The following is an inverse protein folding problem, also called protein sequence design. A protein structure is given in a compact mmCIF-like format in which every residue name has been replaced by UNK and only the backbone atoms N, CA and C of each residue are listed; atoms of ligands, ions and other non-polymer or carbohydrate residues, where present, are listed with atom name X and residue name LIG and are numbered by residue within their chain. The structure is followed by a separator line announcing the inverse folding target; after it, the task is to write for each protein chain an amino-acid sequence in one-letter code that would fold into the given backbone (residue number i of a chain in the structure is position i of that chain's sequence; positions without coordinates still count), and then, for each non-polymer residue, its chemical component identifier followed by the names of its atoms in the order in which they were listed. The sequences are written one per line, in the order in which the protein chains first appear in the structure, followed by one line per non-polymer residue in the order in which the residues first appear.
data_IF_535977778889
#
_entry.id   IF_535977778889
#
_cell.length_a   1.000
_cell.length_b   1.000
_cell.length_c   1.000
_cell.angle_alpha   90.00
_cell.angle_beta   90.00
_cell.angle_gamma   90.00
#
_symmetry.space_group_name_H-M   'P 1'
#
loop_
_entity.id
_entity.type
_entity.pdbx_description
1 polymer ?
#
# COMPACT_ATOMS: atom_id res chain seq x y z
N UNK A 1 -36.96 -20.36 -0.99
CA UNK A 1 -37.01 -18.91 -0.81
C UNK A 1 -35.71 -18.42 -1.19
N UNK A 2 -35.86 -17.52 -2.41
CA UNK A 2 -34.71 -16.90 -2.73
C UNK A 2 -34.95 -15.30 -2.17
N UNK A 3 -33.69 -15.52 -1.15
CA UNK A 3 -33.77 -14.23 -0.46
C UNK A 3 -33.28 -12.70 -1.59
N UNK A 4 -34.34 -11.87 -1.22
CA UNK A 4 -34.27 -10.52 -2.74
C UNK A 4 -32.93 -9.62 -1.82
N UNK A 5 -31.72 -10.04 -2.75
CA UNK A 5 -30.67 -9.11 -2.85
C UNK A 5 -31.11 -8.14 -2.51
N UNK A 6 -31.00 -6.99 -1.90
CA UNK A 6 -31.62 -5.46 -2.30
C UNK A 6 -30.19 -4.85 -2.89
N UNK A 7 -30.99 -4.34 -3.59
CA UNK A 7 -30.13 -3.20 -4.80
C UNK A 7 -28.81 -2.34 -3.84
N UNK A 8 -28.62 -2.81 -2.94
CA UNK A 8 -27.19 -1.83 -2.44
C UNK A 8 -26.26 -1.15 -2.99
N UNK A 9 -26.40 -0.48 -2.90
CA UNK A 9 -25.06 0.69 -3.92
C UNK A 9 -23.65 0.00 -3.67
N UNK A 10 -22.81 -0.42 -4.49
CA UNK A 10 -21.88 -1.01 -4.30
C UNK A 10 -20.84 0.04 -4.36
N UNK A 11 -19.80 -0.29 -3.40
CA UNK A 11 -18.73 1.00 -3.03
C UNK A 11 -17.15 -0.07 -3.12
N UNK A 12 -16.04 0.60 -3.98
CA UNK A 12 -14.73 0.58 -3.73
C UNK A 12 -14.03 1.62 -2.89
N UNK A 13 -13.57 1.10 -1.76
CA UNK A 13 -12.74 2.24 -0.99
C UNK A 13 -11.19 1.87 -1.53
N UNK A 14 -10.02 2.86 -1.88
CA UNK A 14 -8.53 2.49 -2.50
C UNK A 14 -7.82 3.37 -1.56
N UNK A 15 -7.31 2.90 -0.72
CA UNK A 15 -6.00 3.24 0.25
C UNK A 15 -5.01 3.03 -0.78
N UNK A 16 -3.74 4.53 -0.66
CA UNK A 16 -2.72 5.08 -1.43
C UNK A 16 -2.12 5.60 -0.37
N UNK A 17 -0.76 4.58 -0.04
CA UNK A 17 0.56 5.35 0.04
C UNK A 17 1.65 4.86 -0.94
N UNK A 18 2.90 5.95 -0.58
CA UNK A 18 4.11 6.53 -1.50
C UNK A 18 5.21 5.21 -0.66
N UNK A 19 6.27 5.58 -1.60
CA UNK A 19 7.89 5.55 -1.41
C UNK A 19 8.46 6.15 -1.78
N UNK A 20 9.69 6.81 -1.66
CA UNK A 20 10.52 7.61 -2.16
C UNK A 20 9.75 9.30 -2.40
N UNK A 21 10.80 9.76 -3.47
CA UNK A 21 10.10 11.32 -3.21
C UNK A 21 10.68 12.01 -4.39
N UNK A 22 10.22 13.03 -5.25
CA UNK A 22 10.29 13.34 -6.76
C UNK A 22 11.38 14.20 -6.86
N UNK A 23 12.60 14.29 -5.92
CA UNK A 23 13.52 14.92 -5.54
C UNK A 23 14.21 14.13 -6.77
N UNK A 24 15.35 14.48 -7.43
CA UNK A 24 16.91 13.73 -7.57
C UNK A 24 18.06 14.19 -7.09
N UNK A 25 18.03 14.97 -6.03
CA UNK A 25 18.68 15.67 -5.35
C UNK A 25 20.27 14.42 -5.13
N UNK A 26 20.93 14.64 -4.42
CA UNK A 26 21.83 13.87 -3.71
C UNK A 26 21.68 12.87 -2.53
N UNK A 27 21.49 11.81 -2.18
CA UNK A 27 20.47 11.43 -1.33
C UNK A 27 19.45 10.70 -1.31
N UNK A 28 18.62 10.89 -2.71
CA UNK A 28 17.45 10.69 -2.98
C UNK A 28 17.53 9.36 -3.44
N UNK A 29 16.06 8.97 -2.81
CA UNK A 29 15.86 7.90 -2.97
C UNK A 29 15.81 7.22 -4.84
N UNK A 30 16.51 5.90 -5.01
CA UNK A 30 16.69 5.36 -7.13
C UNK A 30 15.10 4.91 -6.98
N UNK A 31 14.53 4.50 -6.18
CA UNK A 31 13.03 4.04 -6.32
C UNK A 31 12.01 5.01 -6.08
N UNK A 32 10.94 5.41 -7.12
CA UNK A 32 9.59 5.58 -6.90
C UNK A 32 8.93 4.43 -6.71
N UNK A 33 8.01 4.47 -5.33
CA UNK A 33 6.70 3.61 -5.15
C UNK A 33 5.27 3.95 -5.00
N UNK A 34 4.37 3.60 -5.73
CA UNK A 34 2.83 3.33 -4.82
C UNK A 34 2.32 2.66 -4.93
N UNK A 35 1.33 2.14 -3.89
CA UNK A 35 0.57 1.31 -3.82
C UNK A 35 -0.58 1.47 -3.67
N UNK A 36 -1.69 0.45 -4.33
CA UNK A 36 -3.06 0.67 -4.21
C UNK A 36 -3.74 -0.31 -3.45
N UNK A 37 -4.35 -0.19 -2.69
CA UNK A 37 -5.11 -1.49 -1.84
C UNK A 37 -6.80 -0.78 -1.64
N UNK A 38 -7.59 -1.99 -2.63
CA UNK A 38 -8.88 -2.25 -2.97
C UNK A 38 -9.76 -2.81 -2.48
N UNK A 39 -10.54 -2.29 -1.42
CA UNK A 39 -11.36 -2.94 -0.33
C UNK A 39 -13.21 -3.06 -1.07
N UNK A 40 -13.35 -3.80 -1.50
CA UNK A 40 -14.94 -3.97 -1.79
C UNK A 40 -15.51 -3.46 -0.32
N UNK A 41 -16.70 -2.78 0.61
CA UNK A 41 -17.17 -2.23 1.70
C UNK A 41 -18.28 -3.49 1.40
N UNK A 42 -18.49 -4.23 0.68
CA UNK A 42 -20.03 -4.95 1.24
C UNK A 42 -19.29 -6.03 1.97
N UNK A 43 -17.90 -6.50 2.11
CA UNK A 43 -16.97 -7.14 2.90
C UNK A 43 -16.37 -6.46 3.96
N UNK A 44 -17.06 -6.96 5.70
CA UNK A 44 -16.58 -6.42 6.84
C UNK A 44 -15.25 -6.84 7.17
N UNK A 45 -14.92 -6.08 7.66
CA UNK A 45 -13.18 -6.39 8.01
C UNK A 45 -13.09 -6.07 9.24
N UNK A 46 -14.08 -5.93 10.23
CA UNK A 46 -14.14 -5.40 11.52
C UNK A 46 -13.51 -6.45 12.67
N UNK A 47 -13.37 -7.77 12.30
CA UNK A 47 -13.35 -8.79 12.90
C UNK A 47 -11.76 -8.70 13.15
N UNK A 48 -11.41 -8.79 11.56
CA UNK A 48 -9.66 -8.89 11.67
C UNK A 48 -8.89 -7.59 11.72
N UNK A 49 -9.35 -6.32 11.73
CA UNK A 49 -9.02 -5.52 12.54
C UNK A 49 -9.16 -5.53 13.96
N UNK A 50 -9.88 -5.99 14.89
CA UNK A 50 -9.84 -6.31 16.03
C UNK A 50 -8.89 -7.84 16.45
N UNK A 51 -9.02 -8.63 15.79
CA UNK A 51 -8.03 -9.39 15.71
C UNK A 51 -6.27 -9.12 15.68
N UNK A 52 -6.16 -8.14 15.23
CA UNK A 52 -4.81 -7.35 14.83
C UNK A 52 -4.25 -6.37 16.22
N UNK A 53 -5.63 -5.28 16.45
CA UNK A 53 -5.30 -4.46 17.50
C UNK A 53 -5.10 -5.50 18.93
N UNK A 54 -5.40 -6.55 18.82
CA UNK A 54 -5.31 -7.70 20.06
C UNK A 54 -4.14 -8.37 19.97
N UNK A 55 -3.53 -8.25 19.09
CA UNK A 55 -2.54 -8.95 18.87
C UNK A 55 -1.32 -7.85 19.16
N UNK A 56 -1.34 -6.76 18.53
CA UNK A 56 -0.54 -5.71 18.97
C UNK A 56 -0.42 -5.13 20.19
N UNK A 57 -1.25 -5.02 20.95
CA UNK A 57 -1.76 -4.89 22.52
C UNK A 57 -0.90 -5.91 23.15
N UNK A 58 -1.11 -7.30 22.68
CA UNK A 58 -0.45 -8.27 23.59
C UNK A 58 1.39 -8.17 23.13
N UNK A 59 2.00 -7.53 22.24
CA UNK A 59 3.02 -7.11 21.81
C UNK A 59 3.73 -6.36 22.45
N UNK A 60 2.67 -5.25 23.30
CA UNK A 60 3.16 -4.28 24.14
C UNK A 60 3.16 -2.93 22.85
N UNK A 61 2.24 -2.75 21.20
CA UNK A 61 2.27 -1.56 20.40
C UNK A 61 1.08 -1.53 19.65
N UNK A 62 0.58 -0.30 20.49
CA UNK A 62 -0.46 0.44 20.27
C UNK A 62 -0.62 1.42 18.88
N UNK A 63 0.85 1.99 18.74
CA UNK A 63 0.93 3.15 17.78
C UNK A 63 0.62 2.96 16.27
N UNK A 64 0.47 3.46 15.31
CA UNK A 64 0.49 3.31 13.80
C UNK A 64 2.21 2.98 13.49
N UNK A 65 1.73 1.68 12.36
CA UNK A 65 2.78 1.29 12.04
C UNK A 65 3.71 1.78 10.76
N UNK A 66 5.06 1.91 10.75
CA UNK A 66 5.30 2.62 9.56
C UNK A 66 6.61 1.79 9.19
N UNK A 67 5.96 0.83 7.89
CA UNK A 67 6.94 -0.37 7.91
C UNK A 67 8.55 0.09 7.49
N UNK A 68 8.87 1.35 7.07
CA UNK A 68 10.74 1.57 6.52
C UNK A 68 11.00 2.53 8.20
N UNK A 69 10.18 2.77 9.12
CA UNK A 69 10.77 2.72 10.36
C UNK A 69 10.91 1.48 10.97
N UNK A 70 10.16 0.67 11.08
CA UNK A 70 10.31 -0.45 11.66
C UNK A 70 11.15 -1.58 11.14
N UNK A 71 11.40 -1.60 10.20
CA UNK A 71 12.71 -2.20 9.64
C UNK A 71 13.42 -1.71 9.97
N UNK A 72 14.07 0.00 9.15
CA UNK A 72 15.10 0.35 9.79
C UNK A 72 15.38 0.80 10.95
N UNK A 73 14.43 0.41 11.97
CA UNK A 73 15.08 0.60 13.11
C UNK A 73 15.03 2.42 13.64
N UNK A 74 14.30 3.00 13.26
CA UNK A 74 13.53 4.48 13.67
C UNK A 74 12.61 4.44 14.23
N UNK A 75 12.93 5.72 14.90
CA UNK A 75 11.21 6.60 15.78
C UNK A 75 10.87 5.61 16.87
N UNK A 76 9.45 4.89 16.78
CA UNK A 76 9.59 3.99 17.97
C UNK A 76 9.68 2.89 18.22
N UNK A 77 10.39 2.56 17.30
CA UNK A 77 11.19 1.45 16.96
C UNK A 77 12.84 1.44 17.56
N UNK A 78 13.47 2.60 17.51
CA UNK A 78 15.16 2.44 17.97
C UNK A 78 15.72 1.32 19.06
N UNK A 79 14.64 1.69 20.35
CA UNK A 79 14.80 0.79 21.77
C UNK A 79 14.51 -0.65 21.56
N UNK A 80 13.38 -1.41 20.28
CA UNK A 80 13.28 -2.18 20.09
C UNK A 80 14.63 -3.70 19.48
N UNK A 81 14.44 -4.53 19.93
CA UNK A 81 14.64 -5.62 19.98
C UNK A 81 14.01 -6.38 18.14
N UNK A 82 14.95 -6.85 17.45
CA UNK A 82 14.77 -7.58 16.25
C UNK A 82 13.60 -8.27 16.63
N UNK A 83 13.44 -9.17 17.89
CA UNK A 83 12.06 -10.15 17.42
C UNK A 83 10.73 -9.35 17.65
N UNK A 84 11.09 -8.10 18.55
CA UNK A 84 9.51 -7.54 18.74
C UNK A 84 9.23 -6.41 17.75
N UNK A 85 10.36 -6.09 16.67
CA UNK A 85 9.80 -5.42 15.47
C UNK A 85 9.57 -6.37 14.10
N UNK A 86 10.26 -7.74 14.53
CA UNK A 86 9.46 -9.10 13.14
C UNK A 86 7.97 -9.24 14.15
N UNK A 87 7.57 -9.72 15.20
CA UNK A 87 6.37 -9.42 15.94
C UNK A 87 5.85 -8.86 15.23
N UNK A 88 5.31 -7.42 15.72
CA UNK A 88 4.81 -6.06 14.58
C UNK A 88 4.55 -6.49 13.34
N UNK A 89 5.92 -6.58 12.65
CA UNK A 89 5.13 -6.83 10.95
C UNK A 89 4.98 -8.34 10.67
N UNK A 90 5.13 -9.48 11.60
CA UNK A 90 4.18 -10.49 11.30
C UNK A 90 2.87 -10.37 11.48
N UNK A 91 2.00 -9.27 12.56
CA UNK A 91 0.80 -8.88 13.21
C UNK A 91 -0.26 -8.68 11.98
N UNK A 92 0.92 -6.83 10.90
CA UNK A 92 0.06 -6.88 10.15
C UNK A 92 0.27 -7.68 8.82
N UNK A 93 1.35 -8.11 8.64
CA UNK A 93 1.22 -9.08 7.73
C UNK A 93 0.15 -10.63 7.29
N UNK A 94 0.37 -10.60 8.50
CA UNK A 94 -1.09 -11.80 8.80
C UNK A 94 -2.58 -10.90 8.60
N UNK A 95 -2.67 -9.84 8.93
CA UNK A 95 -4.12 -8.81 8.68
C UNK A 95 -3.98 -8.88 7.24
N UNK A 96 -3.32 -8.26 6.67
CA UNK A 96 -3.10 -8.52 5.29
C UNK A 96 -3.52 -9.82 4.40
N UNK A 97 -3.08 -11.32 4.95
CA UNK A 97 -3.37 -12.05 4.36
C UNK A 97 -4.37 -12.60 4.29
N UNK A 98 -5.31 -11.92 6.05
CA UNK A 98 -6.74 -12.21 6.01
C UNK A 98 -7.63 -11.54 5.74
N UNK A 99 -7.62 -10.29 5.35
CA UNK A 99 -8.75 -9.77 4.70
C UNK A 99 -8.83 -9.74 3.55
N UNK A 100 -9.99 -9.41 2.73
CA UNK A 100 -10.39 -9.62 1.26
C UNK A 100 -10.34 -8.10 0.57
N UNK A 101 -8.91 -8.33 0.46
CA UNK A 101 -8.75 -6.85 -0.38
C UNK A 101 -7.70 -7.61 -1.72
N UNK A 102 -7.97 -6.81 -2.98
CA UNK A 102 -6.86 -6.33 -3.94
C UNK A 102 -5.71 -5.31 -3.99
N UNK A 103 -4.83 -5.88 -4.33
CA UNK A 103 -3.62 -4.54 -4.78
C UNK A 103 -3.12 -4.35 -5.72
N UNK A 104 -2.30 -3.75 -6.09
CA UNK A 104 -1.51 -3.26 -7.14
C UNK A 104 -0.50 -2.10 -6.83
N UNK A 105 0.79 -2.43 -7.09
CA UNK A 105 1.65 -1.79 -6.90
C UNK A 105 2.26 -0.79 -8.18
N UNK A 106 2.93 0.16 -8.12
CA UNK A 106 3.62 0.88 -9.00
C UNK A 106 4.96 1.00 -8.41
N UNK A 107 6.33 0.34 -9.15
CA UNK A 107 7.54 0.51 -8.71
C UNK A 107 8.36 1.61 -10.16
N UNK A 108 9.12 2.73 -9.95
CA UNK A 108 9.56 3.67 -11.27
C UNK A 108 10.85 3.22 -10.33
N UNK A 109 12.23 2.63 -11.17
CA UNK A 109 13.57 2.97 -10.88
C UNK A 109 13.88 4.66 -11.86
N UNK A 110 14.28 5.42 -10.99
CA UNK A 110 14.58 6.68 -11.31
C UNK A 110 15.45 6.65 -12.54
N UNK A 111 16.29 5.89 -11.95
CA UNK A 111 17.59 5.21 -12.56
C UNK A 111 17.26 5.59 -14.54
N UNK A 112 16.34 5.41 -14.70
CA UNK A 112 15.72 5.67 -16.36
C UNK A 112 15.04 6.97 -16.45
N UNK A 113 15.06 7.76 -15.62
CA UNK A 113 14.52 9.52 -15.71
C UNK A 113 15.16 10.32 -14.99
N UNK A 114 14.70 11.20 -16.11
CA UNK A 114 15.82 12.41 -16.18
C UNK A 114 15.46 13.20 -14.89
N UNK A 115 14.58 13.69 -15.05
CA UNK A 115 13.87 14.83 -14.29
C UNK A 115 12.59 14.24 -13.06
N UNK A 116 11.92 15.35 -12.36
CA UNK A 116 10.72 15.16 -11.61
C UNK A 116 9.50 15.23 -12.65
N UNK A 117 9.78 15.65 -14.19
CA UNK A 117 8.45 16.34 -14.83
C UNK A 117 8.55 14.95 -15.75
N UNK A 118 9.28 14.61 -15.44
CA UNK A 118 9.49 12.81 -16.49
C UNK A 118 8.39 11.70 -15.19
N UNK A 119 9.02 12.02 -14.58
CA UNK A 119 8.84 10.53 -13.17
C UNK A 119 7.14 11.34 -12.74
N UNK A 120 7.02 12.38 -12.92
CA UNK A 120 5.35 12.91 -13.06
C UNK A 120 4.33 12.26 -13.86
N UNK A 121 5.31 12.49 -15.07
CA UNK A 121 4.32 11.66 -16.00
C UNK A 121 4.48 10.30 -16.10
N UNK A 122 5.13 9.87 -15.90
CA UNK A 122 5.64 8.27 -15.75
C UNK A 122 4.40 7.43 -14.75
N UNK A 123 4.72 8.36 -13.48
CA UNK A 123 3.23 7.71 -12.55
C UNK A 123 2.23 7.94 -13.14
N UNK A 124 1.60 9.40 -13.67
CA UNK A 124 0.98 9.50 -14.30
C UNK A 124 0.01 8.26 -15.28
N UNK A 125 1.01 8.18 -16.07
CA UNK A 125 0.75 6.84 -17.00
C UNK A 125 0.34 5.50 -16.79
N UNK A 126 1.40 5.68 -15.52
CA UNK A 126 1.44 3.92 -14.80
C UNK A 126 0.10 3.56 -14.30
N UNK A 127 -0.49 5.06 -13.59
CA UNK A 127 -1.67 4.89 -12.83
C UNK A 127 -2.86 4.64 -13.87
N UNK A 128 -2.77 5.54 -14.91
CA UNK A 128 -3.86 5.16 -16.47
C UNK A 128 -3.62 3.98 -16.56
N UNK A 129 -2.64 3.31 -17.41
CA UNK A 129 -2.58 1.93 -17.40
C UNK A 129 -3.16 0.93 -16.92
N UNK A 130 -2.94 1.36 -15.12
CA UNK A 130 -3.72 -0.22 -14.64
C UNK A 130 -5.16 0.49 -14.29
N UNK A 131 -5.75 1.26 -14.56
CA UNK A 131 -7.25 1.81 -14.48
C UNK A 131 -7.49 1.01 -15.78
N UNK A 132 -7.25 1.63 -17.00
CA UNK A 132 -7.71 1.27 -18.11
C UNK A 132 -7.80 -0.45 -18.16
N UNK A 133 -6.24 -1.41 -17.59
CA UNK A 133 -6.54 -2.67 -17.91
C UNK A 133 -7.16 -3.45 -16.79
N UNK A 134 -7.91 -2.45 -15.67
CA UNK A 134 -8.62 -3.53 -14.87
C UNK A 134 -10.04 -2.75 -15.04
N UNK A 135 -10.45 -1.98 -16.13
CA UNK A 135 -11.35 -0.98 -16.04
C UNK A 135 -12.70 -2.29 -16.32
N UNK A 136 -12.72 -3.40 -16.23
CA UNK A 136 -14.23 -4.36 -15.70
C UNK A 136 -14.14 -4.99 -14.11
N UNK A 137 -12.85 -4.84 -13.77
CA UNK A 137 -12.91 -4.53 -12.07
C UNK A 137 -13.75 -3.26 -11.54
N UNK A 138 -13.39 -1.73 -12.25
CA UNK A 138 -14.06 -0.74 -11.67
C UNK A 138 -15.42 -0.36 -11.62
N UNK A 139 -15.81 -1.28 -13.18
CA UNK A 139 -17.03 -1.00 -13.22
C UNK A 139 -18.34 -1.72 -12.64
N UNK A 140 -17.62 -2.56 -11.46
CA UNK A 140 -18.80 -3.44 -10.74
C UNK A 140 -18.74 -2.23 -9.46
N UNK A 141 -18.95 -1.23 -9.09
CA UNK A 141 -18.95 -0.10 -8.30
C UNK A 141 -19.68 0.70 -8.47
N UNK A 142 -20.58 1.30 -8.08
CA UNK A 142 -21.42 2.46 -8.47
C UNK A 142 -20.66 3.57 -7.03
N UNK A 143 -19.70 3.68 -6.51
CA UNK A 143 -19.33 4.78 -5.98
C UNK A 143 -17.49 3.90 -5.63
N UNK A 144 -16.75 4.81 -6.06
CA UNK A 144 -15.36 4.70 -5.53
C UNK A 144 -15.04 5.85 -4.68
N UNK A 145 -13.94 5.61 -3.54
CA UNK A 145 -13.84 6.54 -2.64
C UNK A 145 -12.25 6.60 -2.59
N UNK A 146 -11.60 7.39 -2.47
CA UNK A 146 -10.14 7.54 -2.66
C UNK A 146 -9.57 7.91 -1.02
N UNK A 147 -8.70 7.53 -0.52
CA UNK A 147 -8.46 7.63 1.11
C UNK A 147 -6.47 7.94 0.31
N UNK A 148 -5.84 8.99 0.64
CA UNK A 148 -4.90 9.66 0.42
C UNK A 148 -4.46 10.26 1.20
N UNK A 149 -3.27 10.20 1.99
CA UNK A 149 -3.23 11.02 3.48
C UNK A 149 -2.26 12.61 2.79
N UNK A 150 -2.02 12.72 1.55
CA UNK A 150 -1.49 13.59 0.82
C UNK A 150 -0.14 13.77 1.32
N UNK A 151 0.43 13.11 1.59
CA UNK A 151 1.96 12.66 1.92
C UNK A 151 2.89 13.62 0.93
N UNK A 152 2.30 13.55 -0.20
CA UNK A 152 2.97 14.13 -1.46
C UNK A 152 2.08 15.06 -2.20
N UNK A 153 2.20 16.24 -2.05
CA UNK A 153 0.98 16.79 -3.17
C UNK A 153 1.05 16.67 -4.46
N UNK A 154 2.20 16.72 -5.03
CA UNK A 154 2.34 16.16 -6.34
C UNK A 154 2.05 14.99 -6.81
N UNK A 155 1.77 14.10 -6.05
CA UNK A 155 0.97 12.83 -6.46
C UNK A 155 -0.35 13.11 -6.07
N UNK A 156 -0.83 13.53 -5.11
CA UNK A 156 -2.32 14.26 -4.74
C UNK A 156 -2.84 14.71 -5.64
N UNK A 157 -2.34 16.07 -6.39
CA UNK A 157 -2.22 16.72 -7.70
C UNK A 157 -2.42 15.82 -8.85
N UNK A 158 -1.42 14.33 -9.23
CA UNK A 158 -1.89 13.36 -9.83
C UNK A 158 -2.78 12.55 -9.68
N UNK A 159 -3.22 11.96 -8.76
CA UNK A 159 -4.58 11.06 -8.24
C UNK A 159 -5.82 12.08 -8.23
N UNK A 160 -5.69 13.34 -7.90
CA UNK A 160 -7.07 14.41 -8.09
C UNK A 160 -7.11 15.00 -10.25
N UNK A 161 -6.21 14.76 -10.64
CA UNK A 161 -6.42 15.16 -11.88
C UNK A 161 -6.74 13.81 -12.80
N UNK A 162 -6.77 12.31 -12.42
CA UNK A 162 -7.42 11.10 -12.65
C UNK A 162 -8.57 10.82 -12.56
N UNK A 163 -8.57 10.70 -11.27
CA UNK A 163 -9.92 10.41 -10.17
C UNK A 163 -10.85 11.04 -10.68
N UNK A 164 -10.98 12.97 -10.74
CA UNK A 164 -12.05 13.54 -11.25
C UNK A 164 -12.87 13.10 -12.56
N UNK A 165 -12.03 12.33 -13.79
CA UNK A 165 -12.49 11.79 -14.31
C UNK A 165 -13.55 10.55 -14.24
N UNK A 166 -13.94 10.64 -12.92
CA UNK A 166 -14.73 9.30 -12.90
C UNK A 166 -15.68 10.04 -12.55
N UNK A 167 -17.22 9.41 -13.03
CA UNK A 167 -18.20 10.22 -12.36
C UNK A 167 -18.83 10.01 -10.82
N UNK A 168 -18.38 8.48 -10.08
CA UNK A 168 -18.46 8.24 -9.39
C UNK A 168 -17.48 8.08 -8.18
N UNK A 169 -16.76 8.90 -8.29
CA UNK A 169 -15.46 9.49 -7.57
C UNK A 169 -15.79 10.39 -6.19
N UNK A 170 -15.28 9.93 -5.15
CA UNK A 170 -15.26 10.56 -3.79
C UNK A 170 -13.84 11.05 -3.58
N UNK A 171 -13.25 12.21 -3.43
CA UNK A 171 -12.27 12.44 -2.46
C UNK A 171 -12.31 12.52 -0.87
N UNK A 172 -12.04 11.36 -0.02
CA UNK A 172 -11.94 11.66 1.36
C UNK A 172 -10.71 11.48 2.03
N UNK A 173 -10.54 12.73 3.36
CA UNK A 173 -9.35 13.00 3.93
C UNK A 173 -9.40 12.80 5.18
N UNK A 174 -10.72 12.10 5.03
CA UNK A 174 -10.80 11.93 7.09
C UNK A 174 -10.99 10.32 7.34
N UNK A 175 -9.93 10.27 8.41
CA UNK A 175 -9.36 9.28 8.81
C UNK A 175 -10.00 8.67 10.26
N UNK A 176 -10.74 7.63 10.09
CA UNK A 176 -11.53 6.71 11.13
C UNK A 176 -10.55 5.91 11.24
N UNK A 177 -10.41 5.24 12.83
CA UNK A 177 -9.77 4.02 12.85
C UNK A 177 -9.74 2.75 12.12
N UNK A 178 -10.66 2.38 11.05
CA UNK A 178 -10.97 0.97 9.88
C UNK A 178 -9.48 1.72 8.72
N UNK A 179 -10.02 3.19 8.92
CA UNK A 179 -8.64 3.83 7.58
C UNK A 179 -7.62 3.63 7.77
N UNK A 180 -6.85 3.70 8.32
CA UNK A 180 -5.80 3.88 9.32
C UNK A 180 -5.43 2.48 9.19
N UNK A 181 -5.79 1.16 9.16
CA UNK A 181 -5.17 -0.05 9.30
C UNK A 181 -4.95 -0.31 7.78
N UNK A 182 -5.97 0.75 6.66
CA UNK A 182 -5.71 -0.45 5.29
C UNK A 182 -4.90 0.35 4.62
N UNK A 183 -4.39 2.09 5.28
CA UNK A 183 -3.54 2.93 5.07
C UNK A 183 -1.76 1.84 5.51
N UNK A 184 -1.71 1.16 6.34
CA UNK A 184 -0.32 0.48 7.09
C UNK A 184 -0.39 -0.84 6.18
N UNK A 185 -1.37 -0.99 5.22
CA UNK A 185 -1.42 -2.74 4.85
C UNK A 185 -0.79 -1.75 3.35
N UNK A 186 -1.12 -0.74 2.71
CA UNK A 186 -0.65 0.13 1.66
C UNK A 186 1.06 0.79 1.75
N UNK A 187 1.31 1.01 2.94
CA UNK A 187 2.81 1.01 3.22
C UNK A 187 3.80 0.05 3.31
N UNK A 188 2.91 -1.37 3.87
CA UNK A 188 3.74 -2.62 3.72
C UNK A 188 3.78 -2.98 2.56
N UNK A 189 2.79 -2.88 1.44
CA UNK A 189 2.57 -3.37 0.46
C UNK A 189 3.69 -2.41 -0.42
N UNK A 190 3.78 -1.29 -0.57
CA UNK A 190 4.86 -0.48 -1.07
C UNK A 190 6.17 -0.73 -0.87
N UNK A 191 6.33 -0.74 0.03
CA UNK A 191 7.76 -1.47 1.07
C UNK A 191 8.16 -3.00 0.36
N UNK A 192 6.99 -3.86 0.59
CA UNK A 192 7.53 -4.95 0.45
C UNK A 192 7.87 -5.36 -1.36
N UNK A 193 7.25 -4.68 -2.15
CA UNK A 193 7.21 -4.62 -3.66
C UNK A 193 8.32 -3.31 -3.73
N UNK A 194 8.89 -2.71 -3.37
CA UNK A 194 9.67 -2.18 -3.73
C UNK A 194 11.12 -2.68 -3.36
N UNK A 195 11.62 -3.74 -2.30
CA UNK A 195 12.48 -4.30 -1.64
C UNK A 195 12.26 -5.54 -2.55
N UNK A 196 11.49 -6.40 -3.05
CA UNK A 196 11.51 -7.30 -3.95
C UNK A 196 11.66 -6.79 -5.33
N UNK A 197 11.34 -5.97 -6.12
CA UNK A 197 12.44 -5.19 -6.82
C UNK A 197 13.76 -4.64 -6.69
N UNK A 198 14.37 -4.25 -5.95
CA UNK A 198 15.54 -4.19 -5.83
C UNK A 198 16.51 -5.64 -5.84
N UNK A 199 15.81 -6.88 -4.70
CA UNK A 199 16.57 -7.78 -5.02
C UNK A 199 16.59 -8.62 -5.90
N UNK A 200 15.12 -8.30 -7.16
CA UNK A 200 15.44 -8.83 -8.27
C UNK A 200 16.00 -8.01 -9.62
N UNK A 201 16.42 -6.60 -9.40
CA UNK A 201 17.13 -6.17 -9.80
C UNK A 201 18.76 -5.73 -9.13
N UNK A 202 19.00 -6.31 -8.82
CA UNK A 202 20.92 -6.68 -8.18
C UNK A 202 20.71 -5.31 -6.98
N UNK A 203 19.55 -4.39 -7.23
CA UNK A 203 20.42 -3.21 -6.65
C UNK A 203 20.35 -2.94 -5.21
N UNK A 204 21.57 -1.95 -4.34
CA UNK A 204 21.71 -2.20 -3.36
C UNK A 204 20.81 -2.12 -2.00
N UNK A 205 20.79 -2.97 -1.49
CA UNK A 205 19.74 -2.96 -0.38
C UNK A 205 20.05 -2.40 0.96
N UNK A 206 19.60 -1.70 2.17
CA UNK A 206 20.13 -1.55 2.66
C UNK A 206 20.83 -2.20 4.16
N UNK A 207 21.79 -2.03 4.91
CA UNK A 207 22.18 -2.97 5.83
C UNK A 207 21.04 -2.82 6.89
N UNK A 208 20.27 -2.38 7.43
CA UNK A 208 18.97 -2.34 8.17
C UNK A 208 17.76 -3.26 7.81
N UNK A 209 17.51 -3.37 5.83
CA UNK A 209 16.94 -4.05 5.46
C UNK A 209 17.36 -5.31 5.59
N UNK A 210 18.47 -5.38 5.48
CA UNK A 210 19.21 -6.95 5.11
C UNK A 210 18.80 -7.74 6.67
N UNK A 211 19.24 -6.93 7.56
CA UNK A 211 19.01 -7.65 8.86
C UNK A 211 17.96 -7.79 9.22
N UNK A 212 17.08 -7.22 8.79
CA UNK A 212 15.68 -7.44 8.73
C UNK A 212 14.52 -8.49 7.65
N UNK A 213 14.93 -8.90 6.97
CA UNK A 213 15.12 -9.66 5.52
C UNK A 213 16.18 -10.37 5.23
N UNK A 214 16.05 -11.48 4.76
CA UNK A 214 16.49 -12.27 3.53
C UNK A 214 16.08 -12.12 2.37
N UNK A 215 16.44 -11.94 1.11
CA UNK A 215 15.67 -12.00 -0.19
C UNK A 215 14.76 -13.06 -0.24
N UNK A 216 14.99 -14.06 0.12
CA UNK A 216 14.28 -15.41 0.45
C UNK A 216 13.08 -15.25 0.94
N UNK A 217 12.89 -15.06 1.99
CA UNK A 217 11.97 -14.24 3.21
C UNK A 217 10.96 -13.48 2.47
N UNK A 218 11.68 -12.15 1.96
CA UNK A 218 10.65 -11.61 0.84
C UNK A 218 9.95 -11.98 -0.08
N UNK A 219 10.81 -12.94 -0.87
CA UNK A 219 10.23 -14.22 -2.05
C UNK A 219 9.25 -14.72 -1.57
N UNK A 220 9.59 -15.46 -0.39
CA UNK A 220 8.29 -16.56 -0.10
C UNK A 220 6.80 -15.64 0.54
N UNK A 221 7.42 -14.50 1.00
CA UNK A 221 5.86 -13.67 1.24
C UNK A 221 5.40 -12.70 -0.05
N UNK A 222 5.86 -12.21 -0.61
CA UNK A 222 5.28 -12.17 -1.93
C UNK A 222 4.40 -13.03 -2.68
N UNK A 223 5.09 -14.17 -2.73
CA UNK A 223 4.52 -15.52 -3.32
C UNK A 223 2.94 -15.65 -3.14
N UNK A 224 2.82 -15.52 -1.37
CA UNK A 224 1.96 -15.65 -0.96
C UNK A 224 0.85 -14.94 -0.94
N UNK A 225 1.06 -13.19 -1.41
CA UNK A 225 0.22 -12.09 -1.81
C UNK A 225 -0.15 -12.31 -3.40
N UNK A 226 0.67 -13.21 -4.04
CA UNK A 226 0.16 -12.97 -5.75
C UNK A 226 -1.28 -13.10 -5.72
N UNK A 227 -1.76 -13.91 -5.15
CA UNK A 227 -3.37 -14.17 -5.53
C UNK A 227 -4.24 -12.80 -4.90
N UNK A 228 -3.47 -11.42 -4.56
CA UNK A 228 -4.27 -10.45 -3.85
C UNK A 228 -3.96 -9.35 -4.58
N UNK A 229 -3.07 -10.01 -5.81
CA UNK A 229 -2.89 -8.82 -6.32
C UNK A 229 -3.98 -9.19 -7.63
N UNK A 230 -3.88 -7.28 -7.93
CA UNK A 230 -5.24 -7.00 -8.97
C UNK A 230 -4.60 -7.46 -10.54
N UNK A 231 -5.40 -8.77 -10.59
CA UNK A 231 -5.33 -9.79 -11.97
C UNK A 231 -5.74 -9.53 -13.41
N UNK A 232 -5.19 -9.03 -13.85
CA UNK A 232 -5.63 -8.60 -15.42
C UNK A 232 -6.74 -9.72 -16.27
#
# INVERSE_FOLDING_TARGET
MKTSRGNGMKRLSIFIDETGEFGFEKGSSRLYGVSFVFHDQSYSIKKEINDLNQRLLNIGYINMIHMADLIMKRGDYSNMNITKRKNIFNAIYYFLRKIPVKYQTIIIDKKYTDNSKVLRRKIRNEIIKMLEKNKEFFKKYDSIILYYDNGQETLGNILGDIFSKFKNFKHVIDFNHKVKRLFQVADMLTYLDKYNYKYKNKIPIANGEKYFFTGEEIRKAMKKLDKKKLQH
#
